data_IF_730495739232
#
_entry.id   IF_730495739232
#
_cell.length_a   1.000
_cell.length_b   1.000
_cell.length_c   1.000
_cell.angle_alpha   90.00
_cell.angle_beta   90.00
_cell.angle_gamma   90.00
#
_symmetry.space_group_name_H-M   'P 1'
#
loop_
_entity.id
_entity.type
_entity.pdbx_description
1 polymer ?
#
# COMPACT_ATOMS: atom_id res chain seq x y z
N UNK A 1 20.37 -3.05 18.60
CA UNK A 1 21.13 -2.84 17.56
C UNK A 1 20.11 -3.06 16.02
N UNK A 2 19.73 -2.06 15.48
CA UNK A 2 18.79 -2.49 14.44
C UNK A 2 19.70 -2.07 13.10
N UNK A 3 19.84 -3.27 12.61
CA UNK A 3 20.84 -3.45 11.26
C UNK A 3 19.70 -2.62 10.26
N UNK A 4 20.68 -1.21 9.57
CA UNK A 4 20.26 -1.09 7.87
C UNK A 4 19.80 -2.42 7.48
N UNK A 5 18.65 -2.34 6.51
CA UNK A 5 18.33 -3.87 5.75
C UNK A 5 19.26 -3.69 4.52
N UNK A 6 19.11 -4.79 4.27
CA UNK A 6 20.30 -5.18 3.11
C UNK A 6 20.15 -4.42 1.90
N UNK A 7 21.18 -3.70 1.19
CA UNK A 7 20.71 -3.47 0.47
C UNK A 7 19.72 -3.50 -1.30
N UNK A 8 19.92 -5.01 -1.05
CA UNK A 8 18.61 -5.69 -2.11
C UNK A 8 17.47 -5.60 -1.72
N UNK A 9 17.22 -5.50 -0.25
CA UNK A 9 15.74 -5.42 0.27
C UNK A 9 15.15 -4.23 0.27
N UNK A 10 16.06 -2.85 -0.02
CA UNK A 10 15.63 -1.46 -0.50
C UNK A 10 15.36 -1.66 -2.16
N UNK A 11 16.44 -2.29 -2.48
CA UNK A 11 16.04 -1.67 -3.87
C UNK A 11 14.36 -2.55 -4.83
N UNK A 12 14.25 -4.11 -3.73
CA UNK A 12 13.16 -4.65 -3.61
C UNK A 12 12.00 -3.94 -3.62
N UNK A 13 11.89 -3.14 -2.60
CA UNK A 13 11.00 -2.08 -1.84
C UNK A 13 10.23 -1.46 -2.65
N UNK A 14 11.58 -0.50 -3.88
CA UNK A 14 11.18 0.29 -4.89
C UNK A 14 11.00 -0.54 -6.15
N UNK A 15 10.67 -1.81 -6.16
CA UNK A 15 10.68 -2.35 -7.52
C UNK A 15 8.97 -2.78 -7.40
N UNK A 16 8.10 -2.90 -5.90
CA UNK A 16 6.85 -2.99 -6.11
C UNK A 16 6.00 -2.05 -6.34
N UNK A 17 6.42 -0.71 -6.63
CA UNK A 17 5.58 0.46 -6.69
C UNK A 17 5.13 0.58 -8.54
N UNK A 18 5.37 -0.41 -8.96
CA UNK A 18 4.77 -0.62 -10.31
C UNK A 18 3.34 0.07 -10.61
N UNK A 19 2.69 1.11 -10.62
CA UNK A 19 1.07 1.26 -11.27
C UNK A 19 0.95 0.61 -12.40
N UNK A 20 -0.02 -0.44 -11.91
CA UNK A 20 -0.94 -1.21 -12.94
C UNK A 20 -1.82 0.01 -13.01
N UNK A 21 -1.82 0.17 -14.37
CA UNK A 21 -2.88 0.90 -15.30
C UNK A 21 -4.23 -0.04 -15.42
N UNK A 22 -5.27 -0.07 -14.28
CA UNK A 22 -6.26 -1.09 -14.59
C UNK A 22 -7.33 -0.54 -15.23
N UNK A 23 -7.02 -0.53 -16.33
CA UNK A 23 -8.28 -0.01 -17.31
C UNK A 23 -9.94 -0.94 -16.79
N UNK A 24 -10.31 0.28 -16.05
CA UNK A 24 -11.83 0.11 -15.78
C UNK A 24 -12.86 -0.52 -16.71
N UNK A 25 -12.97 -1.21 -17.11
CA UNK A 25 -14.03 -2.54 -18.04
C UNK A 25 -15.58 -1.90 -17.56
N UNK A 26 -15.92 -1.17 -18.00
CA UNK A 26 -17.38 -1.03 -17.84
C UNK A 26 -18.28 -1.97 -18.17
N UNK A 27 -18.76 -3.00 -18.01
CA UNK A 27 -19.52 -4.32 -18.34
C UNK A 27 -20.94 -3.60 -18.25
N UNK A 28 -21.60 -3.54 -19.79
CA UNK A 28 -22.57 -2.64 -19.90
C UNK A 28 -24.21 -3.85 -19.63
N UNK A 29 -24.81 -3.08 -18.48
CA UNK A 29 -26.44 -3.61 -18.45
C UNK A 29 -27.20 -4.61 -19.87
N UNK A 30 -27.30 -5.46 -19.61
CA UNK A 30 -28.47 -6.26 -20.20
C UNK A 30 -30.26 -6.37 -19.52
N UNK A 31 -31.04 -6.64 -19.95
CA UNK A 31 -32.32 -5.81 -19.17
C UNK A 31 -33.11 -6.98 -18.81
N UNK A 32 -33.70 -7.05 -17.77
CA UNK A 32 -34.63 -8.12 -17.58
C UNK A 32 -35.95 -8.09 -18.30
N UNK A 33 -36.77 -9.04 -19.22
CA UNK A 33 -37.96 -9.09 -19.22
C UNK A 33 -39.07 -9.43 -18.04
N UNK A 34 -39.54 -8.81 -17.88
CA UNK A 34 -41.01 -9.13 -17.20
C UNK A 34 -42.14 -10.05 -18.13
N UNK A 35 -42.98 -11.48 -17.41
CA UNK A 35 -43.45 -12.04 -17.49
C UNK A 35 -43.97 -13.16 -16.92
N UNK A 36 -44.65 -12.42 -16.23
CA UNK A 36 -45.88 -13.17 -15.22
C UNK A 36 -46.90 -14.58 -15.77
N UNK A 37 -46.81 -15.56 -14.77
CA UNK A 37 -47.92 -16.38 -15.03
C UNK A 37 -48.59 -17.09 -13.80
N UNK A 38 -49.82 -17.35 -13.32
CA UNK A 38 -49.75 -18.35 -12.11
C UNK A 38 -50.25 -19.44 -12.63
N UNK A 39 -50.04 -20.79 -12.15
CA UNK A 39 -50.94 -21.67 -12.25
C UNK A 39 -51.04 -22.81 -11.13
N UNK A 40 -52.35 -22.88 -10.49
CA UNK A 40 -52.27 -23.99 -9.42
C UNK A 40 -52.52 -25.31 -9.81
N UNK A 41 -51.90 -26.50 -9.40
CA UNK A 41 -52.79 -27.68 -9.15
C UNK A 41 -52.37 -28.61 -7.92
N UNK A 42 -53.41 -29.15 -7.46
CA UNK A 42 -53.21 -30.24 -6.04
C UNK A 42 -52.68 -31.67 -6.57
N UNK A 43 -52.07 -32.12 -5.64
CA UNK A 43 -51.93 -33.24 -4.63
C UNK A 43 -51.40 -34.83 -5.70
N UNK A 44 -50.36 -35.30 -4.76
CA UNK A 44 -50.86 -36.12 -4.29
C UNK A 44 -49.47 -37.36 -3.76
N UNK A 45 -50.02 -37.85 -2.78
CA UNK A 45 -48.82 -39.29 -2.16
C UNK A 45 -47.48 -39.02 -1.76
N UNK A 46 -46.62 -39.00 -0.85
CA UNK A 46 -46.52 -40.49 -0.19
C UNK A 46 -45.70 -40.06 0.60
N UNK A 47 -45.69 -40.50 2.12
CA UNK A 47 -44.81 -40.67 3.90
C UNK A 47 -43.97 -41.77 2.86
N UNK A 48 -42.55 -40.48 3.01
CA UNK A 48 -41.21 -42.02 3.08
C UNK A 48 -40.45 -41.15 4.23
N UNK A 49 -40.24 -41.95 4.94
CA UNK A 49 -39.22 -41.54 6.15
C UNK A 49 -37.81 -41.31 6.07
N UNK A 50 -37.95 -39.88 6.00
CA UNK A 50 -36.71 -38.97 5.72
C UNK A 50 -36.02 -38.89 7.43
N UNK A 51 -34.80 -39.73 7.48
CA UNK A 51 -34.46 -39.63 8.59
C UNK A 51 -33.67 -38.40 8.78
N UNK A 52 -34.41 -37.29 10.01
CA UNK A 52 -33.98 -36.05 9.97
C UNK A 52 -32.57 -35.42 10.51
N UNK A 53 -32.01 -35.09 9.38
CA UNK A 53 -30.84 -34.95 9.32
C UNK A 53 -30.67 -33.33 10.64
N UNK A 54 -29.68 -33.65 11.83
CA UNK A 54 -29.40 -32.43 12.92
C UNK A 54 -29.19 -31.39 12.19
N UNK A 55 -30.58 -30.54 11.91
CA UNK A 55 -29.97 -28.73 11.65
C UNK A 55 -28.80 -28.36 12.17
N UNK A 56 -27.76 -27.61 11.75
CA UNK A 56 -26.83 -27.16 12.03
C UNK A 56 -27.40 -26.69 13.35
N UNK A 57 -26.66 -26.31 14.64
CA UNK A 57 -27.64 -25.34 15.81
C UNK A 57 -27.21 -23.97 15.34
N UNK A 58 -28.36 -23.76 15.59
CA UNK A 58 -28.44 -21.99 14.96
C UNK A 58 -28.14 -21.31 15.84
N UNK A 59 -27.44 -20.46 16.24
CA UNK A 59 -26.47 -19.31 17.13
C UNK A 59 -28.42 -18.61 18.04
N UNK A 60 -28.17 -18.69 19.06
CA UNK A 60 -29.05 -17.46 19.60
C UNK A 60 -28.54 -16.72 19.87
N UNK A 61 -29.43 -15.53 20.68
CA UNK A 61 -29.02 -14.11 21.28
C UNK A 61 -27.91 -14.16 21.91
N UNK A 62 -28.39 -14.85 22.98
CA UNK A 62 -27.04 -15.36 24.11
C UNK A 62 -25.63 -15.93 23.41
N UNK A 63 -25.78 -16.62 22.45
CA UNK A 63 -24.82 -16.78 22.00
C UNK A 63 -23.62 -15.94 21.58
N UNK A 64 -23.96 -14.62 21.62
CA UNK A 64 -23.17 -13.75 20.50
C UNK A 64 -22.39 -12.57 21.87
N UNK A 65 -23.02 -12.67 23.12
CA UNK A 65 -22.68 -12.28 23.99
C UNK A 65 -20.99 -12.76 24.64
N UNK A 66 -21.56 -14.48 24.02
CA UNK A 66 -20.37 -15.02 24.75
C UNK A 66 -19.65 -15.53 23.69
N UNK A 67 -19.46 -14.62 22.76
CA UNK A 67 -18.39 -15.16 21.10
C UNK A 67 -17.36 -14.08 21.63
N UNK A 68 -16.36 -15.08 21.57
CA UNK A 68 -14.96 -14.75 21.93
C UNK A 68 -14.38 -13.51 20.40
N UNK A 69 -13.70 -12.59 20.92
CA UNK A 69 -13.10 -11.37 20.09
C UNK A 69 -12.55 -12.18 18.89
N UNK A 70 -12.60 -12.05 17.89
CA UNK A 70 -11.60 -12.94 16.72
C UNK A 70 -10.28 -12.65 16.79
N UNK A 71 -9.99 -11.28 16.94
CA UNK A 71 -8.44 -10.53 17.33
C UNK A 71 -8.09 -11.43 18.13
N UNK A 72 -8.35 -11.52 19.26
CA UNK A 72 -7.74 -12.21 20.31
C UNK A 72 -7.89 -13.88 20.22
N UNK A 73 -9.06 -14.44 19.35
CA UNK A 73 -8.84 -15.80 19.33
C UNK A 73 -7.51 -16.25 18.64
N UNK A 74 -7.28 -15.29 17.36
CA UNK A 74 -6.07 -15.88 16.54
C UNK A 74 -4.96 -15.20 17.12
N UNK A 75 -4.70 -14.23 17.84
CA UNK A 75 -3.52 -14.01 18.70
C UNK A 75 -2.91 -15.24 19.79
N UNK A 76 -4.07 -15.52 20.42
CA UNK A 76 -3.87 -16.75 21.39
C UNK A 76 -3.65 -18.01 20.75
N UNK A 77 -4.13 -18.26 19.48
CA UNK A 77 -3.33 -19.81 18.49
C UNK A 77 -2.05 -19.08 18.11
N UNK A 78 -2.11 -18.21 17.56
CA UNK A 78 -0.37 -18.12 17.81
C UNK A 78 0.56 -18.25 18.68
N UNK A 79 0.28 -17.67 20.44
CA UNK A 79 0.94 -17.34 21.23
C UNK A 79 1.00 -19.23 21.90
N UNK A 80 -0.23 -19.85 21.57
CA UNK A 80 -0.22 -21.32 22.23
C UNK A 80 0.41 -22.53 21.39
N UNK A 81 1.59 -22.07 20.18
CA UNK A 81 1.76 -22.85 19.66
C UNK A 81 1.40 -23.96 18.83
N UNK A 82 1.56 -25.12 18.22
CA UNK A 82 1.01 -25.48 17.01
C UNK A 82 0.22 -27.09 18.14
N UNK A 83 -1.08 -26.78 18.91
CA UNK A 83 -1.68 -27.86 19.48
C UNK A 83 -2.32 -28.50 18.42
N UNK A 84 -2.40 -29.60 18.04
CA UNK A 84 -3.16 -30.37 17.33
C UNK A 84 -4.16 -30.51 17.73
N UNK A 85 -5.07 -29.81 17.30
CA UNK A 85 -6.71 -30.32 17.93
C UNK A 85 -6.96 -31.61 17.53
N UNK A 86 -7.73 -32.27 18.38
CA UNK A 86 -7.98 -34.08 18.19
C UNK A 86 -8.38 -33.93 16.64
N UNK A 87 -9.12 -33.07 16.04
CA UNK A 87 -10.00 -32.81 14.36
C UNK A 87 -8.86 -32.43 13.83
N UNK A 88 -7.53 -32.29 13.68
CA UNK A 88 -6.99 -32.12 12.87
C UNK A 88 -6.35 -32.83 11.41
N UNK A 89 -6.75 -33.96 11.98
CA UNK A 89 -6.85 -35.15 11.07
C UNK A 89 -7.79 -36.16 10.43
N UNK A 90 -9.14 -35.22 11.05
CA UNK A 90 -10.67 -35.40 9.92
C UNK A 90 -10.34 -35.33 8.79
N UNK A 91 -10.30 -36.30 8.03
CA UNK A 91 -10.61 -36.15 6.69
C UNK A 91 -12.00 -35.31 5.97
N UNK A 92 -12.84 -35.17 6.89
CA UNK A 92 -14.34 -34.72 6.32
C UNK A 92 -13.82 -33.04 6.80
N UNK A 93 -13.33 -32.53 7.53
CA UNK A 93 -12.56 -30.87 7.77
C UNK A 93 -11.57 -30.70 7.23
N UNK A 94 -10.75 -31.95 6.72
CA UNK A 94 -9.78 -31.69 5.30
C UNK A 94 -10.28 -31.31 4.00
N UNK A 95 -11.56 -31.89 3.65
CA UNK A 95 -12.25 -31.93 2.11
C UNK A 95 -13.01 -30.22 2.47
N UNK A 96 -13.68 -29.93 3.42
CA UNK A 96 -14.46 -28.36 3.86
C UNK A 96 -13.28 -27.63 3.60
N UNK A 97 -12.08 -27.69 4.24
CA UNK A 97 -10.77 -26.39 4.01
C UNK A 97 -10.51 -26.39 2.88
N UNK A 98 -10.33 -27.65 2.16
CA UNK A 98 -9.54 -27.44 0.86
C UNK A 98 -11.14 -26.61 -0.51
N UNK A 99 -11.89 -26.91 -0.04
CA UNK A 99 -13.45 -26.00 -0.76
C UNK A 99 -13.46 -25.06 -0.59
N UNK A 100 -13.42 -24.96 0.91
CA UNK A 100 -13.32 -23.33 1.10
C UNK A 100 -11.88 -22.16 0.24
N UNK A 101 -10.66 -23.56 0.68
CA UNK A 101 -9.69 -22.33 0.12
C UNK A 101 -9.50 -22.17 -1.48
N UNK A 102 -10.23 -23.10 -2.22
CA UNK A 102 -10.44 -23.15 -3.24
C UNK A 102 -11.14 -21.76 -3.82
N UNK A 103 -12.15 -22.18 -3.28
CA UNK A 103 -12.79 -20.62 -3.44
C UNK A 103 -12.57 -19.53 -3.20
N UNK A 104 -12.20 -19.35 -1.99
CA UNK A 104 -11.13 -18.10 -1.77
C UNK A 104 -10.04 -17.69 -2.58
N UNK A 105 -9.05 -18.68 -2.81
CA UNK A 105 -8.53 -17.92 -3.95
C UNK A 105 -8.79 -17.82 -5.47
N UNK A 106 -9.88 -18.66 -5.80
CA UNK A 106 -10.77 -18.36 -7.05
C UNK A 106 -10.99 -16.63 -6.93
N UNK A 107 -11.45 -16.12 -5.52
CA UNK A 107 -12.20 -14.70 -5.81
C UNK A 107 -11.14 -14.14 -5.88
N UNK A 108 -9.65 -13.71 -5.04
CA UNK A 108 -8.72 -13.61 -5.59
C UNK A 108 -8.33 -13.17 -6.48
N UNK A 109 -8.46 -14.14 -7.31
CA UNK A 109 -7.91 -14.19 -8.46
C UNK A 109 -8.67 -13.20 -9.81
N UNK A 110 -10.21 -13.76 -9.35
CA UNK A 110 -11.20 -12.85 -9.77
C UNK A 110 -11.03 -11.55 -10.33
N UNK A 111 -10.67 -10.77 -8.75
CA UNK A 111 -10.80 -9.57 -8.06
C UNK A 111 -9.50 -8.44 -8.19
N UNK A 112 -8.07 -9.49 -8.50
CA UNK A 112 -6.96 -9.09 -8.72
C UNK A 112 -6.25 -8.78 -7.64
N UNK A 113 -6.45 -9.60 -6.23
CA UNK A 113 -6.32 -9.50 -5.07
C UNK A 113 -4.47 -10.49 -4.74
N UNK A 114 -3.18 -9.07 -4.69
CA UNK A 114 -2.04 -9.94 -4.32
C UNK A 114 -2.37 -10.77 -3.60
N UNK A 115 -1.27 -11.83 -4.09
CA UNK A 115 -1.53 -13.27 -2.89
C UNK A 115 -0.46 -12.71 -1.36
N UNK A 116 0.12 -11.72 -1.31
CA UNK A 116 0.52 -11.25 -0.38
C UNK A 116 -0.47 -10.56 1.03
N UNK A 117 -1.57 -10.54 0.34
CA UNK A 117 -2.90 -9.63 1.14
C UNK A 117 -3.24 -11.05 2.25
N UNK A 118 -2.74 -12.11 2.22
CA UNK A 118 -3.27 -13.53 3.07
C UNK A 118 -2.48 -13.44 4.44
N UNK A 119 -1.30 -12.68 4.25
CA UNK A 119 -0.29 -12.35 5.49
C UNK A 119 -1.02 -10.94 6.20
N UNK A 120 -2.20 -10.13 5.94
CA UNK A 120 -2.53 -9.08 6.13
C UNK A 120 -3.02 -9.62 7.69
N UNK A 121 -2.76 -8.97 8.73
CA UNK A 121 -2.85 -9.26 10.29
C UNK A 121 -4.42 -9.09 10.25
N UNK A 122 -5.07 -8.67 9.75
CA UNK A 122 -6.68 -8.78 9.89
C UNK A 122 -7.40 -9.84 9.09
N UNK A 123 -6.34 -10.68 7.88
CA UNK A 123 -6.91 -11.58 7.08
C UNK A 123 -7.46 -12.47 8.35
N UNK A 124 -6.11 -13.28 9.27
CA UNK A 124 -6.80 -14.17 10.23
C UNK A 124 -8.49 -14.12 10.94
N UNK A 125 -8.09 -13.01 11.85
CA UNK A 125 -9.44 -12.24 12.17
C UNK A 125 -10.82 -12.25 11.40
N UNK A 126 -10.55 -11.55 10.13
CA UNK A 126 -11.88 -12.11 9.35
C UNK A 126 -12.42 -13.28 8.83
N UNK A 127 -11.75 -14.37 8.71
CA UNK A 127 -11.89 -15.52 8.58
C UNK A 127 -12.16 -16.44 9.69
N UNK A 128 -11.49 -15.73 11.55
CA UNK A 128 -12.63 -16.01 12.26
C UNK A 128 -13.84 -15.89 12.27
N UNK A 129 -13.68 -14.54 12.43
CA UNK A 129 -15.35 -14.08 12.60
C UNK A 129 -16.77 -14.21 11.30
N UNK A 130 -16.09 -14.62 10.10
CA UNK A 130 -17.10 -15.44 9.07
C UNK A 130 -17.58 -16.27 9.65
N UNK A 131 -16.30 -17.65 10.49
CA UNK A 131 -16.41 -19.19 10.72
C UNK A 131 -17.63 -18.50 11.87
N UNK A 132 -16.91 -18.01 12.54
CA UNK A 132 -18.23 -17.77 14.23
C UNK A 132 -19.63 -16.92 13.74
N UNK A 133 -19.76 -16.68 12.74
CA UNK A 133 -21.13 -16.27 12.15
C UNK A 133 -21.85 -17.79 11.82
N UNK A 134 -20.88 -18.53 10.88
CA UNK A 134 -21.39 -19.86 10.69
C UNK A 134 -22.20 -19.85 9.16
N UNK A 135 -22.85 -20.91 8.96
CA UNK A 135 -23.71 -21.31 8.22
C UNK A 135 -24.58 -20.26 7.50
N UNK A 136 -25.18 -19.60 6.71
CA UNK A 136 -26.28 -18.81 5.99
C UNK A 136 -25.67 -17.10 6.02
N UNK A 137 -24.66 -16.63 6.36
CA UNK A 137 -24.22 -15.12 6.33
C UNK A 137 -24.49 -14.95 5.04
N UNK A 138 -25.05 -13.93 4.86
CA UNK A 138 -25.37 -12.96 3.84
C UNK A 138 -24.21 -12.14 3.82
N UNK A 139 -23.56 -12.44 2.50
CA UNK A 139 -22.51 -11.22 1.84
C UNK A 139 -22.73 -9.76 2.21
N UNK A 140 -21.59 -9.35 2.28
CA UNK A 140 -21.76 -7.75 2.33
C UNK A 140 -22.03 -6.78 1.11
N UNK A 141 -22.88 -6.28 1.11
CA UNK A 141 -23.17 -5.64 0.02
C UNK A 141 -22.02 -4.43 -0.37
N UNK A 142 -21.97 -3.78 -1.70
CA UNK A 142 -21.40 -2.75 -1.91
C UNK A 142 -21.18 -1.65 -1.37
N UNK A 143 -22.50 -1.14 -1.20
CA UNK A 143 -23.09 0.12 -0.11
C UNK A 143 -22.16 0.06 1.25
N UNK A 144 -22.47 -1.40 1.94
CA UNK A 144 -22.39 -1.60 3.24
C UNK A 144 -20.46 -1.76 3.20
N UNK A 145 -19.95 -1.80 2.78
CA UNK A 145 -18.20 -2.14 2.58
C UNK A 145 -18.05 -0.26 2.39
N UNK A 146 -18.64 0.46 1.60
CA UNK A 146 -18.07 1.58 0.81
C UNK A 146 -18.49 2.67 1.77
N UNK A 147 -19.20 2.62 2.54
CA UNK A 147 -20.05 3.83 3.76
C UNK A 147 -19.98 3.44 5.08
N UNK A 148 -21.15 2.44 5.72
CA UNK A 148 -21.15 2.31 6.73
C UNK A 148 -20.02 1.56 7.79
N UNK A 149 -19.94 0.63 6.75
CA UNK A 149 -18.32 -0.39 7.42
C UNK A 149 -16.98 0.56 7.27
N UNK A 150 -16.75 1.49 6.42
CA UNK A 150 -15.95 2.24 6.39
C UNK A 150 -15.71 3.35 7.41
N UNK A 151 -17.23 4.11 7.70
CA UNK A 151 -17.53 4.74 8.74
C UNK A 151 -17.04 4.04 10.12
N UNK A 152 -17.16 2.89 9.83
CA UNK A 152 -16.81 2.60 11.70
C UNK A 152 -15.11 2.24 11.88
N UNK A 153 -14.36 1.66 10.79
CA UNK A 153 -13.13 1.52 10.46
C UNK A 153 -12.51 3.06 10.72
N UNK A 154 -12.88 4.09 10.25
CA UNK A 154 -12.66 5.29 10.92
C UNK A 154 -12.70 5.59 11.86
N UNK A 155 -13.76 5.07 12.76
CA UNK A 155 -13.98 5.56 14.03
C UNK A 155 -13.29 4.72 14.79
N UNK A 156 -12.89 3.23 14.70
CA UNK A 156 -12.26 2.28 14.89
C UNK A 156 -10.29 3.15 15.15
N UNK A 157 -10.10 3.52 13.82
CA UNK A 157 -8.63 4.08 13.65
C UNK A 157 -8.36 5.30 14.42
N UNK A 158 -9.51 6.28 14.50
CA UNK A 158 -9.67 7.21 15.36
C UNK A 158 -9.31 7.23 17.31
N UNK A 159 -10.21 6.03 17.48
CA UNK A 159 -9.91 5.39 18.74
C UNK A 159 -8.32 5.25 19.02
N UNK A 160 -7.99 4.17 18.35
CA UNK A 160 -6.53 3.99 18.33
C UNK A 160 -5.66 5.19 18.60
N UNK A 161 -6.00 6.10 17.45
CA UNK A 161 -4.94 7.28 17.73
C UNK A 161 -5.50 8.35 19.12
N UNK A 162 -6.14 7.87 19.79
CA UNK A 162 -6.21 8.76 20.70
C UNK A 162 -4.89 9.08 22.19
N UNK A 163 -4.47 8.13 22.24
CA UNK A 163 -3.48 8.12 22.59
C UNK A 163 -2.33 8.74 22.27
N UNK A 164 -2.08 9.07 21.01
CA UNK A 164 -1.29 10.00 20.13
C UNK A 164 -1.66 11.34 20.65
N UNK A 165 -2.83 11.97 20.36
CA UNK A 165 -3.51 12.86 20.78
C UNK A 165 -3.14 13.60 22.12
N UNK A 166 -3.32 12.50 23.39
CA UNK A 166 -2.65 12.91 24.49
C UNK A 166 -1.19 13.11 24.84
N UNK A 167 -0.81 12.34 23.66
CA UNK A 167 1.01 13.17 24.11
C UNK A 167 1.23 14.29 23.59
N UNK A 168 0.08 14.49 22.12
CA UNK A 168 0.43 15.87 22.13
C UNK A 168 0.66 17.04 23.05
N UNK A 169 -0.98 17.03 23.68
CA UNK A 169 -1.15 17.49 24.72
C UNK A 169 0.17 17.46 26.09
N UNK A 170 0.71 16.47 26.24
CA UNK A 170 1.99 16.80 27.12
C UNK A 170 3.00 16.88 26.51
N UNK A 171 3.44 16.77 25.61
CA UNK A 171 4.69 16.35 25.38
C UNK A 171 5.18 17.73 23.87
N UNK A 172 4.25 18.16 22.89
CA UNK A 172 3.84 18.66 21.75
C UNK A 172 4.47 17.63 20.42
N UNK A 173 3.87 18.31 19.47
CA UNK A 173 3.85 17.59 18.31
C UNK A 173 4.48 18.06 17.22
N UNK A 174 5.16 17.43 16.09
CA UNK A 174 5.42 18.08 14.71
C UNK A 174 4.57 17.58 13.95
N UNK A 175 3.93 18.53 12.86
CA UNK A 175 3.43 18.83 11.86
C UNK A 175 4.25 18.02 10.64
N UNK A 176 3.85 17.58 9.76
CA UNK A 176 4.80 17.11 8.92
C UNK A 176 3.88 17.27 7.66
N UNK A 177 4.61 17.52 7.19
CA UNK A 177 3.91 17.86 5.21
C UNK A 177 5.08 17.24 4.17
N UNK A 178 4.14 16.24 3.99
CA UNK A 178 4.74 15.68 2.03
C UNK A 178 3.98 15.85 1.18
N UNK A 179 4.69 16.89 0.20
CA UNK A 179 3.68 17.09 -1.25
C UNK A 179 4.57 16.04 -2.26
N UNK A 180 3.68 15.60 -3.47
CA UNK A 180 4.13 14.91 -4.76
C UNK A 180 3.29 14.99 -5.33
N UNK A 181 3.70 15.28 -6.65
CA UNK A 181 3.13 15.89 -8.10
C UNK A 181 3.48 14.63 -8.93
N UNK A 182 2.07 13.94 -9.47
CA UNK A 182 2.25 13.50 -10.54
C UNK A 182 2.71 13.49 -12.16
N UNK A 183 2.99 12.81 -12.89
CA UNK A 183 2.74 13.17 -14.37
C UNK A 183 1.80 13.96 -14.72
N UNK A 184 0.57 13.93 -14.44
CA UNK A 184 -0.63 14.55 -15.16
C UNK A 184 -0.37 15.95 -14.74
N UNK A 185 0.32 16.36 -13.74
CA UNK A 185 0.29 17.77 -12.80
C UNK A 185 -0.65 17.35 -11.90
N UNK A 186 -1.26 16.42 -11.11
CA UNK A 186 -1.95 16.49 -9.84
C UNK A 186 -1.22 16.37 -8.67
N UNK A 187 -1.37 17.93 -7.95
CA UNK A 187 -0.20 17.51 -5.97
C UNK A 187 -1.04 17.08 -5.25
N UNK A 188 -0.92 16.48 -4.09
CA UNK A 188 -1.40 15.96 -2.95
C UNK A 188 -0.48 15.85 -2.07
N UNK A 189 -1.10 16.41 -1.15
CA UNK A 189 -0.09 17.14 -0.36
C UNK A 189 -0.47 15.94 1.60
N UNK A 190 -0.01 15.19 1.95
CA UNK A 190 -0.17 14.03 3.10
C UNK A 190 0.68 15.00 3.82
N UNK A 191 -0.59 15.06 5.06
CA UNK A 191 -0.40 15.78 6.18
C UNK A 191 -0.29 14.78 7.43
N UNK A 192 0.93 14.88 8.28
CA UNK A 192 0.92 13.31 9.41
C UNK A 192 1.17 14.37 10.55
N UNK A 193 1.34 14.07 11.74
CA UNK A 193 1.55 14.32 13.15
C UNK A 193 2.12 13.35 13.71
N UNK A 194 3.71 13.95 14.01
CA UNK A 194 4.82 12.85 14.66
C UNK A 194 4.68 13.26 16.38
N UNK A 195 4.78 12.39 17.10
CA UNK A 195 5.22 12.77 18.50
C UNK A 195 6.00 11.36 19.56
N UNK A 196 6.33 11.33 20.44
CA UNK A 196 6.66 10.41 20.99
C UNK A 196 6.25 8.66 20.85
N UNK A 197 5.04 8.96 21.00
CA UNK A 197 4.24 7.58 20.54
C UNK A 197 4.28 6.98 19.19
N UNK A 198 4.90 7.98 18.28
CA UNK A 198 4.68 7.68 16.55
C UNK A 198 3.90 8.22 15.99
N UNK A 199 4.45 8.34 14.60
CA UNK A 199 3.82 8.98 13.60
C UNK A 199 1.98 8.51 13.29
N UNK A 200 1.04 9.78 13.11
CA UNK A 200 0.04 9.63 12.32
C UNK A 200 -0.30 10.32 11.83
N UNK A 201 -1.24 9.42 10.27
CA UNK A 201 -1.47 9.87 8.99
C UNK A 201 -2.75 10.93 9.55
N UNK A 202 -3.15 12.03 8.72
CA UNK A 202 -4.22 12.83 9.29
C UNK A 202 -5.23 12.79 8.04
N UNK A 203 -5.06 13.78 7.11
CA UNK A 203 -5.01 13.25 5.52
C UNK A 203 -4.56 13.79 4.77
N UNK A 204 -4.92 13.55 3.39
CA UNK A 204 -4.38 14.03 2.34
C UNK A 204 -5.32 14.96 1.34
N UNK A 205 -4.63 15.96 1.13
CA UNK A 205 -5.44 17.12 0.25
C UNK A 205 -5.14 16.87 -0.76
N UNK A 206 -5.69 17.53 -2.12
CA UNK A 206 -5.27 18.26 -3.87
C UNK A 206 -4.89 19.21 -3.41
N UNK A 207 -3.71 19.40 -4.03
CA UNK A 207 -3.66 21.01 -3.93
C UNK A 207 -2.73 21.29 -5.52
N UNK A 208 -3.33 20.72 -6.28
CA UNK A 208 -3.34 20.75 -7.70
C UNK A 208 -3.42 22.07 -8.30
N UNK A 209 -4.25 23.02 -7.84
CA UNK A 209 -4.43 24.60 -8.33
C UNK A 209 -3.66 25.53 -7.46
N UNK A 210 -2.67 25.38 -6.19
CA UNK A 210 -2.28 26.18 -5.48
C UNK A 210 -0.76 25.71 -4.61
N UNK A 211 -0.09 24.34 -5.29
CA UNK A 211 0.69 23.91 -4.20
C UNK A 211 2.16 25.01 -4.60
N UNK A 212 1.55 25.76 -5.26
CA UNK A 212 2.96 27.05 -5.43
C UNK A 212 2.58 28.43 -5.48
N UNK A 213 1.66 28.73 -4.20
CA UNK A 213 1.28 29.67 -4.00
C UNK A 213 1.45 30.00 -2.62
N UNK A 214 2.16 30.60 -1.89
CA UNK A 214 3.00 30.94 -0.93
C UNK A 214 1.54 31.07 0.35
N UNK A 215 0.65 31.60 -0.40
CA UNK A 215 -0.21 32.53 0.92
C UNK A 215 -1.33 31.27 1.39
N UNK A 216 -1.61 30.56 0.01
CA UNK A 216 -2.95 29.15 0.28
C UNK A 216 -1.86 28.38 0.99
N UNK A 217 -0.75 28.06 1.16
CA UNK A 217 0.02 27.08 1.60
C UNK A 217 0.20 27.07 3.14
N UNK A 218 0.74 28.40 3.19
CA UNK A 218 0.49 29.19 4.62
C UNK A 218 -0.81 28.62 5.42
N UNK A 219 -1.76 29.49 4.75
CA UNK A 219 -3.39 29.25 5.07
C UNK A 219 -3.52 27.77 5.82
N UNK A 220 -3.22 26.90 4.71
CA UNK A 220 -3.25 25.93 4.55
C UNK A 220 -3.00 24.80 6.04
N UNK A 221 -1.22 25.15 6.43
CA UNK A 221 -0.48 24.69 7.55
C UNK A 221 -1.45 24.85 8.58
N UNK A 222 -1.68 26.75 8.87
CA UNK A 222 -1.90 27.33 9.42
C UNK A 222 -3.14 26.48 10.01
N UNK A 223 -4.49 26.15 9.45
CA UNK A 223 -5.56 25.89 9.82
C UNK A 223 -5.54 24.13 10.32
N UNK A 224 -4.18 23.05 9.68
CA UNK A 224 -3.66 22.23 10.23
C UNK A 224 -2.93 22.53 12.16
N UNK A 225 -2.44 23.51 12.20
CA UNK A 225 -2.29 23.74 13.43
C UNK A 225 -2.94 24.51 14.29
N UNK A 226 -4.09 24.77 14.14
CA UNK A 226 -5.33 25.81 14.86
C UNK A 226 -5.86 24.05 15.24
N UNK A 227 -6.03 23.42 14.20
CA UNK A 227 -7.07 22.35 14.54
C UNK A 227 -6.48 20.82 15.39
N UNK A 228 -4.96 20.47 15.08
CA UNK A 228 -4.47 20.32 16.49
C UNK A 228 -4.28 21.25 17.98
N UNK A 229 -4.40 22.85 17.70
CA UNK A 229 -3.88 23.36 18.73
C UNK A 229 -2.68 23.84 18.87
N UNK A 230 -2.27 25.12 18.59
CA UNK A 230 -1.37 25.81 18.66
C UNK A 230 -0.58 25.59 19.60
N UNK A 231 -0.76 25.61 20.96
CA UNK A 231 -0.27 25.15 22.24
C UNK A 231 0.56 23.66 21.76
N UNK A 232 0.28 22.85 21.02
CA UNK A 232 0.59 21.75 21.03
C UNK A 232 1.41 20.83 19.95
N UNK A 233 1.85 22.37 18.72
CA UNK A 233 2.53 21.50 18.04
C UNK A 233 3.52 22.83 18.62
N UNK A 234 4.73 22.04 18.27
CA UNK A 234 6.30 22.66 18.21
C UNK A 234 7.02 22.82 16.76
N UNK A 235 6.88 21.65 15.78
CA UNK A 235 7.44 22.30 14.79
C UNK A 235 6.47 22.14 13.63
N UNK A 236 6.97 22.28 12.61
CA UNK A 236 6.66 22.34 11.01
C UNK A 236 7.53 21.60 10.36
N UNK A 237 7.42 20.28 10.09
CA UNK A 237 8.53 19.85 8.78
C UNK A 237 7.90 19.50 7.23
N UNK A 238 8.47 20.34 6.59
CA UNK A 238 8.28 20.31 5.03
C UNK A 238 9.48 19.82 4.32
N UNK A 239 9.44 19.33 3.14
CA UNK A 239 10.75 19.95 1.94
C UNK A 239 10.74 21.14 1.15
N UNK A 240 12.11 21.19 1.10
CA UNK A 240 12.36 22.78 0.76
C UNK A 240 12.37 23.27 -0.33
N UNK A 241 11.14 23.04 -0.71
CA UNK A 241 10.63 23.89 -2.07
C UNK A 241 9.92 25.31 -1.32
N UNK A 242 10.01 26.23 -2.68
CA UNK A 242 10.31 27.69 -2.36
C UNK A 242 9.35 28.50 -1.66
N UNK A 243 7.71 27.69 -1.74
CA UNK A 243 6.62 27.93 -1.40
C UNK A 243 6.88 27.55 0.39
N UNK A 244 7.08 26.13 0.38
CA UNK A 244 7.16 25.64 1.79
C UNK A 244 7.98 26.35 2.63
N UNK A 245 9.32 26.66 2.08
CA UNK A 245 10.34 27.79 2.87
C UNK A 245 9.53 28.90 3.24
N UNK A 246 8.88 29.63 2.40
CA UNK A 246 8.32 30.94 3.07
C UNK A 246 6.92 30.86 3.20
N UNK A 247 6.01 29.98 3.13
CA UNK A 247 4.90 29.74 4.41
C UNK A 247 5.38 29.24 6.16
N UNK A 248 6.69 28.34 5.90
CA UNK A 248 7.18 27.92 6.55
C UNK A 248 7.90 29.06 7.56
N UNK A 249 8.51 30.53 6.83
CA UNK A 249 8.88 31.60 7.50
C UNK A 249 7.49 32.16 8.48
N UNK A 250 6.57 32.78 7.40
CA UNK A 250 5.65 33.17 8.03
C UNK A 250 4.72 32.58 9.44
N UNK A 251 4.83 30.96 9.70
CA UNK A 251 4.37 30.79 10.41
C UNK A 251 5.02 30.78 11.74
N UNK A 252 6.72 30.65 11.50
CA UNK A 252 7.44 31.26 12.76
C UNK A 252 7.10 32.70 12.99
N UNK A 253 7.06 33.82 12.36
CA UNK A 253 6.56 34.72 12.26
C UNK A 253 5.22 35.13 13.20
N UNK A 254 4.34 34.21 12.81
CA UNK A 254 3.18 34.48 13.53
C UNK A 254 2.74 34.04 14.71
N UNK A 255 3.61 32.78 14.63
CA UNK A 255 3.72 31.76 16.06
C UNK A 255 5.24 31.90 16.99
N UNK A 256 5.25 32.45 17.83
CA UNK A 256 6.78 32.70 18.55
C UNK A 256 7.32 31.19 18.84
N UNK A 257 6.35 30.50 19.21
CA UNK A 257 7.00 28.97 19.78
C UNK A 257 7.29 27.87 18.51
N UNK A 258 6.79 28.55 17.71
CA UNK A 258 7.05 27.46 16.44
C UNK A 258 7.99 27.96 15.86
N UNK A 259 9.10 26.63 15.27
CA UNK A 259 9.85 26.85 14.64
C UNK A 259 9.65 25.73 12.95
N UNK A 260 9.59 26.26 11.65
CA UNK A 260 9.87 25.54 10.37
C UNK A 260 11.29 24.55 10.38
N UNK A 261 11.37 23.60 9.66
CA UNK A 261 12.99 22.89 9.41
C UNK A 261 12.68 22.20 8.27
N UNK A 262 13.47 21.90 7.47
CA UNK A 262 14.18 21.34 6.53
C UNK A 262 13.20 19.80 6.33
N UNK A 263 12.97 19.27 6.35
CA UNK A 263 12.83 17.58 5.67
C UNK A 263 14.37 16.77 5.46
N UNK A 264 14.61 16.26 6.24
CA UNK A 264 16.08 15.72 6.52
C UNK A 264 16.26 14.76 5.13
N UNK A 265 15.44 14.20 4.73
CA UNK A 265 15.37 13.10 3.95
C UNK A 265 15.27 13.93 2.86
N UNK A 266 14.68 15.16 2.19
CA UNK A 266 14.80 16.22 0.99
C UNK A 266 15.92 16.83 0.89
N UNK A 267 16.55 16.88 2.17
CA UNK A 267 18.31 17.82 2.13
C UNK A 267 19.10 16.64 1.81
N UNK A 268 18.91 15.61 2.27
CA UNK A 268 20.10 14.24 2.23
C UNK A 268 19.91 13.96 0.33
N UNK A 269 18.92 14.66 -0.22
CA UNK A 269 18.48 14.05 -1.52
C UNK A 269 19.11 15.42 -2.59
N UNK A 270 19.03 16.04 -1.80
CA UNK A 270 19.74 17.43 -2.60
C UNK A 270 21.42 17.43 -2.54
N UNK A 271 21.72 17.19 -1.19
CA UNK A 271 23.10 16.82 -1.62
C UNK A 271 23.71 15.78 -2.29
N UNK A 272 22.68 14.73 -2.06
CA UNK A 272 23.38 13.59 -3.28
C UNK A 272 23.39 14.32 -4.74
N UNK A 273 22.26 15.31 -5.16
CA UNK A 273 22.35 15.82 -6.63
C UNK A 273 23.52 16.52 -6.66
N UNK A 274 23.70 17.68 -5.83
CA UNK A 274 24.70 18.38 -5.85
C UNK A 274 26.22 17.46 -5.76
N UNK A 275 26.40 16.44 -5.38
CA UNK A 275 27.43 15.16 -5.45
C UNK A 275 27.44 14.99 -7.20
N UNK A 276 26.47 14.67 -7.72
CA UNK A 276 26.22 14.33 -9.05
C UNK A 276 26.26 15.52 -10.15
N UNK A 277 26.70 16.79 -9.65
CA UNK A 277 26.89 17.73 -10.64
C UNK A 277 28.62 18.02 -10.73
N UNK A 278 29.37 17.22 -10.00
CA UNK A 278 30.71 16.96 -10.26
C UNK A 278 31.50 15.78 -11.40
N UNK A 279 32.10 17.59 -12.55
CA UNK A 279 31.95 16.79 -13.58
C UNK A 279 31.81 15.23 -14.25
N UNK A 280 33.27 14.86 -12.95
CA UNK A 280 33.21 13.17 -13.43
C UNK A 280 31.96 12.47 -13.18
N UNK A 281 31.83 12.56 -12.14
CA UNK A 281 30.75 12.15 -11.42
C UNK A 281 29.39 12.28 -12.61
N UNK A 282 29.08 13.03 -12.93
CA UNK A 282 27.97 13.86 -13.77
C UNK A 282 28.09 12.87 -15.12
N UNK A 283 28.96 13.26 -15.82
CA UNK A 283 29.38 12.39 -17.18
C UNK A 283 29.46 11.07 -17.04
N UNK A 284 29.59 10.02 -15.78
CA UNK A 284 29.20 8.95 -15.55
C UNK A 284 27.73 8.51 -15.59
N UNK A 285 27.43 9.57 -14.67
CA UNK A 285 25.82 9.30 -14.29
C UNK A 285 24.98 9.41 -15.91
N UNK A 286 25.48 10.50 -16.70
CA UNK A 286 24.96 10.41 -18.17
C UNK A 286 25.17 8.89 -19.07
N UNK A 287 25.91 8.96 -18.93
CA UNK A 287 26.58 7.69 -19.19
C UNK A 287 25.64 6.67 -19.06
N UNK A 288 25.73 6.29 -17.44
CA UNK A 288 24.61 4.98 -17.33
C UNK A 288 23.03 5.75 -17.61
N UNK A 289 23.01 6.89 -18.17
CA UNK A 289 20.84 7.21 -18.16
C UNK A 289 20.72 6.40 -19.50
N UNK A 290 22.15 6.67 -20.10
CA UNK A 290 22.06 6.50 -22.02
C UNK A 290 22.42 4.88 -21.90
N UNK A 291 22.53 4.29 -21.16
CA UNK A 291 23.23 2.51 -21.34
C UNK A 291 21.56 2.05 -21.12
N UNK A 292 21.31 3.03 -19.68
CA UNK A 292 19.73 2.35 -19.37
C UNK A 292 18.97 2.52 -20.35
N UNK A 293 18.79 3.72 -20.92
CA UNK A 293 17.65 4.24 -21.94
C UNK A 293 17.57 3.23 -23.34
N UNK A 294 19.03 2.98 -23.55
CA UNK A 294 19.33 2.32 -25.15
C UNK A 294 18.70 1.05 -24.62
N UNK A 295 18.99 0.31 -23.23
CA UNK A 295 18.11 -0.98 -23.09
C UNK A 295 16.96 -1.33 -23.20
N UNK A 296 16.38 -0.41 -22.21
CA UNK A 296 14.94 -0.45 -21.81
C UNK A 296 13.67 0.24 -22.54
N UNK A 297 14.44 1.28 -23.78
CA UNK A 297 13.64 1.44 -25.18
C UNK A 297 13.64 0.61 -25.88
N UNK A 298 14.04 -0.56 -25.66
CA UNK A 298 14.42 -1.77 -26.91
C UNK A 298 13.74 -2.87 -25.77
N UNK A 299 12.34 -3.72 -26.31
CA UNK A 299 11.74 -4.77 -25.77
C UNK A 299 12.91 -5.97 -25.76
N UNK A 300 13.46 -6.21 -26.90
CA UNK A 300 14.14 -7.67 -27.13
C UNK A 300 15.80 -7.24 -26.25
N UNK A 301 16.16 -6.09 -26.42
CA UNK A 301 17.35 -5.74 -25.82
C UNK A 301 17.23 -6.13 -24.12
N UNK A 302 16.01 -5.57 -24.03
CA UNK A 302 15.85 -5.51 -22.45
C UNK A 302 15.78 -7.18 -22.02
N UNK A 303 14.95 -8.00 -22.47
CA UNK A 303 14.92 -9.51 -22.72
C UNK A 303 16.22 -10.19 -22.38
N UNK A 304 17.13 -9.54 -23.22
CA UNK A 304 18.43 -9.95 -23.30
C UNK A 304 19.05 -9.89 -22.11
N UNK A 305 19.04 -8.54 -21.91
CA UNK A 305 19.50 -8.03 -20.43
C UNK A 305 19.21 -9.06 -19.53
N UNK A 306 17.86 -9.09 -18.87
CA UNK A 306 17.18 -9.76 -18.16
C UNK A 306 17.57 -11.85 -17.89
N UNK A 307 18.25 -11.94 -19.23
CA UNK A 307 18.48 -13.52 -19.32
C UNK A 307 20.12 -13.34 -18.88
N UNK A 308 20.63 -12.58 -18.98
CA UNK A 308 21.97 -11.92 -18.87
C UNK A 308 22.73 -11.69 -17.10
N UNK A 309 21.81 -11.33 -16.55
CA UNK A 309 21.30 -10.79 -15.39
C UNK A 309 20.15 -11.28 -14.07
N UNK A 310 19.77 -12.77 -14.82
CA UNK A 310 19.10 -13.63 -13.81
C UNK A 310 17.40 -12.41 -13.80
N UNK A 311 16.89 -12.13 -14.49
CA UNK A 311 15.74 -11.25 -14.24
C UNK A 311 15.99 -9.96 -13.30
N UNK A 312 17.04 -9.88 -12.94
CA UNK A 312 17.38 -8.64 -11.78
C UNK A 312 17.78 -7.11 -12.91
N UNK A 313 17.00 -6.25 -12.64
CA UNK A 313 16.63 -5.26 -13.20
C UNK A 313 17.69 -4.05 -13.12
N UNK A 314 17.85 -2.98 -14.27
CA UNK A 314 18.27 -1.92 -13.88
C UNK A 314 17.31 -0.87 -13.00
N UNK A 315 18.34 -0.16 -12.01
CA UNK A 315 17.10 0.92 -11.59
C UNK A 315 16.97 2.34 -12.35
N UNK A 316 15.74 2.44 -12.71
CA UNK A 316 15.38 3.48 -13.92
C UNK A 316 15.33 5.05 -13.01
N UNK A 317 16.39 5.57 -13.65
CA UNK A 317 16.05 6.81 -13.39
C UNK A 317 14.96 7.34 -13.05
N UNK A 318 14.69 8.20 -12.12
CA UNK A 318 13.64 9.09 -11.86
C UNK A 318 13.49 9.97 -11.08
N UNK A 319 12.54 11.69 -11.88
CA UNK A 319 12.90 12.46 -11.01
C UNK A 319 12.33 12.99 -9.93
N UNK A 320 11.37 11.79 -9.30
CA UNK A 320 10.52 11.80 -8.19
C UNK A 320 11.08 10.64 -7.31
N UNK A 321 12.32 9.94 -6.94
CA UNK A 321 12.65 9.42 -5.69
C UNK A 321 14.56 9.55 -5.58
N UNK A 322 14.31 9.67 -4.62
CA UNK A 322 15.29 10.26 -4.02
C UNK A 322 16.89 9.16 -3.57
N UNK A 323 17.73 9.65 -4.11
CA UNK A 323 19.00 8.62 -4.49
C UNK A 323 19.15 8.28 -5.65
N UNK A 324 18.48 8.09 -6.92
CA UNK A 324 18.01 7.55 -8.08
C UNK A 324 19.33 7.58 -8.60
N UNK A 325 20.27 8.47 -8.76
CA UNK A 325 21.47 8.74 -9.45
C UNK A 325 22.40 7.62 -8.95
N UNK A 326 22.36 7.77 -7.39
CA UNK A 326 23.64 6.96 -6.90
C UNK A 326 23.15 5.50 -6.99
N UNK A 327 21.48 5.09 -6.87
CA UNK A 327 20.98 3.63 -6.35
C UNK A 327 21.17 3.10 -8.14
N UNK A 328 20.55 3.68 -9.34
CA UNK A 328 21.57 3.11 -10.62
C UNK A 328 22.63 3.05 -10.72
N UNK A 329 24.05 3.91 -10.55
CA UNK A 329 24.82 3.43 -10.48
C UNK A 329 25.49 1.93 -9.89
N UNK A 330 25.31 2.73 -8.57
CA UNK A 330 24.89 1.34 -7.73
C UNK A 330 24.52 -0.37 -8.36
N UNK A 331 23.41 0.02 -8.82
CA UNK A 331 22.68 -1.64 -9.96
C UNK A 331 24.17 -1.59 -10.89
N UNK A 332 24.09 -0.82 -11.58
CA UNK A 332 24.94 -0.78 -12.99
C UNK A 332 26.15 -1.76 -12.50
N UNK A 333 26.63 -1.03 -11.70
CA UNK A 333 28.05 -1.47 -10.96
C UNK A 333 27.96 -2.70 -10.15
N UNK A 334 26.88 -3.29 -9.57
CA UNK A 334 27.01 -4.52 -9.18
C UNK A 334 26.69 -5.91 -10.27
N UNK A 335 25.35 -5.20 -11.60
CA UNK A 335 25.59 -5.84 -12.52
C UNK A 335 26.88 -5.65 -13.80
N UNK A 336 27.63 -5.01 -13.63
CA UNK A 336 28.37 -5.10 -14.85
C UNK A 336 29.01 -6.03 -15.79
N UNK A 337 29.36 -7.19 -14.53
CA UNK A 337 30.08 -8.14 -15.40
C UNK A 337 28.96 -8.68 -16.15
N UNK A 338 27.78 -8.44 -15.68
CA UNK A 338 26.61 -9.79 -16.36
C UNK A 338 26.28 -9.00 -17.69
N UNK A 339 26.17 -7.38 -17.54
CA UNK A 339 26.20 -6.27 -18.77
C UNK A 339 27.55 -6.74 -19.36
N UNK A 340 28.44 -6.59 -19.17
CA UNK A 340 29.60 -6.71 -20.15
C UNK A 340 29.64 -8.17 -21.07
N UNK A 341 29.41 -9.40 -20.34
CA UNK A 341 29.00 -10.93 -20.83
C UNK A 341 27.91 -10.49 -21.88
N UNK A 342 26.80 -9.95 -21.98
CA UNK A 342 25.76 -9.38 -22.56
C UNK A 342 26.34 -8.75 -23.88
N UNK A 343 27.19 -7.96 -23.71
CA UNK A 343 27.98 -6.68 -24.88
C UNK A 343 28.62 -7.43 -25.97
N UNK A 344 29.22 -8.73 -24.84
CA UNK A 344 30.89 -9.52 -25.97
C UNK A 344 29.78 -10.82 -26.36
N UNK A 345 28.39 -10.74 -26.20
CA UNK A 345 28.16 -12.35 -26.41
C UNK A 345 28.05 -12.37 -27.93
N UNK A 346 27.42 -13.74 -28.55
CA UNK A 346 27.32 -13.83 -29.99
C UNK A 346 25.94 -13.70 -30.25
N UNK A 347 25.15 -13.55 -29.32
CA UNK A 347 23.58 -12.98 -29.37
C UNK A 347 23.44 -11.62 -29.51
N UNK A 348 24.20 -10.69 -28.77
CA UNK A 348 24.77 -9.23 -28.75
C UNK A 348 24.99 -8.99 -30.36
N UNK A 349 26.11 -9.48 -30.52
CA UNK A 349 26.93 -9.56 -31.82
C UNK A 349 26.00 -10.26 -33.43
N UNK A 350 25.22 -11.21 -33.28
CA UNK A 350 24.40 -10.89 -34.51
C UNK A 350 23.13 -10.61 -33.95
N UNK A 351 22.79 -9.47 -33.46
CA UNK A 351 21.73 -8.92 -32.71
C UNK A 351 21.25 -7.83 -33.84
N UNK A 352 20.14 -6.81 -34.46
CA UNK A 352 20.46 -5.49 -35.16
C UNK A 352 20.85 -4.63 -34.24
N UNK A 353 20.87 -4.33 -32.66
CA UNK A 353 21.50 -3.65 -32.15
C UNK A 353 22.93 -3.17 -32.09
N UNK A 354 23.51 -4.40 -32.18
CA UNK A 354 24.89 -4.19 -32.77
C UNK A 354 25.31 -3.32 -33.79
N UNK A 355 24.75 -2.82 -34.36
CA UNK A 355 24.72 -1.91 -35.91
C UNK A 355 23.68 -0.88 -35.43
N UNK A 356 23.72 -0.13 -34.19
CA UNK A 356 22.81 1.13 -33.69
C UNK A 356 24.06 1.83 -33.11
N UNK A 357 25.26 1.33 -32.66
CA UNK A 357 26.20 1.70 -31.92
C UNK A 357 26.35 3.34 -32.42
#
# INVERSE_FOLDING_TARGET
MNMLPHFDELANAYEEDEEDDVEVIERGKRPLAHGSEVSSARGSTTFSTVSKTKKPKQKGPIDVFFTPNSDVVVQNRKAQGKQTRIDANDPYRKELRERACIRFARWMYDAGIPFNAVNCDSFGPMIEAIGQYGLGMKLPSYHEVRVPLLKKEIEHTNNLMKAHRDDWVKYGCSIMMDGWTDKKGRTLLNFLVNCPKGTMFVESIDASSYSKDVEKMFQLIEKFVERIGEANVVQIVTDSAAANVLAGKFLEAKFAHLYWTPCAAHCLDLMLEDIFKIPSLKRTFERAIVVHGFIYNRPTLLNMMRRFTQMKELIKPAKTRFATAFLTLARIHQQKNNLRKMFTSEEWTTSKWAKEQ
#
